data_IF_498162168557
#
_entry.id   IF_498162168557
#
_cell.length_a   1.000
_cell.length_b   1.000
_cell.length_c   1.000
_cell.angle_alpha   90.00
_cell.angle_beta   90.00
_cell.angle_gamma   90.00
#
_symmetry.space_group_name_H-M   'P 1'
#
loop_
_entity.id
_entity.type
_entity.pdbx_description
1 polymer ?
#
# COMPACT_ATOMS: atom_id res chain seq x y z
N UNK A 1 31.99 -39.76 -22.66
CA UNK A 1 31.02 -40.07 -22.74
C UNK A 1 30.30 -39.59 -21.73
N UNK A 2 30.36 -40.24 -20.64
CA UNK A 2 29.29 -39.74 -19.41
C UNK A 2 29.81 -38.27 -18.69
N UNK A 3 31.03 -37.98 -18.87
CA UNK A 3 31.75 -36.94 -18.43
C UNK A 3 30.85 -35.70 -18.56
N UNK A 4 30.62 -35.73 -19.98
CA UNK A 4 30.19 -34.44 -21.40
C UNK A 4 28.34 -34.67 -20.57
N UNK A 5 28.12 -35.67 -20.06
CA UNK A 5 26.60 -35.68 -20.36
C UNK A 5 26.07 -35.06 -18.66
N UNK A 6 27.39 -35.84 -17.62
CA UNK A 6 27.39 -35.17 -16.02
C UNK A 6 27.49 -33.78 -16.51
N UNK A 7 28.29 -32.97 -16.70
CA UNK A 7 28.33 -31.71 -17.29
C UNK A 7 26.88 -30.89 -17.68
N UNK A 8 26.48 -31.24 -18.95
CA UNK A 8 25.47 -31.27 -19.13
C UNK A 8 24.10 -30.85 -17.63
N UNK A 9 23.76 -32.01 -17.59
CA UNK A 9 23.06 -32.39 -16.16
C UNK A 9 22.88 -31.40 -15.19
N UNK A 10 24.43 -31.30 -14.89
CA UNK A 10 24.27 -30.30 -13.76
C UNK A 10 24.55 -28.64 -13.90
N UNK A 11 24.78 -28.65 -15.05
CA UNK A 11 24.48 -26.97 -15.81
C UNK A 11 22.91 -26.69 -16.11
N UNK A 12 22.59 -27.36 -16.58
CA UNK A 12 20.69 -27.95 -16.38
C UNK A 12 20.63 -27.58 -15.38
N UNK A 13 20.35 -28.34 -14.46
CA UNK A 13 19.92 -28.27 -12.90
C UNK A 13 20.62 -26.63 -12.09
N UNK A 14 22.20 -26.18 -12.26
CA UNK A 14 21.93 -24.81 -11.87
C UNK A 14 21.29 -24.08 -12.57
N UNK A 15 20.71 -23.80 -14.06
CA UNK A 15 20.70 -22.96 -14.93
C UNK A 15 18.74 -22.91 -14.71
N UNK A 16 18.49 -24.01 -14.58
CA UNK A 16 16.95 -23.76 -13.96
C UNK A 16 16.62 -23.44 -12.57
N UNK A 17 17.72 -23.93 -11.66
CA UNK A 17 17.63 -23.38 -10.49
C UNK A 17 17.52 -21.80 -10.20
N UNK A 18 18.32 -21.64 -11.35
CA UNK A 18 18.46 -19.62 -11.33
C UNK A 18 17.30 -18.76 -11.56
N UNK A 19 16.84 -19.59 -12.49
CA UNK A 19 15.83 -19.41 -13.50
C UNK A 19 14.68 -19.14 -12.65
N UNK A 20 14.51 -20.40 -12.01
CA UNK A 20 13.21 -20.56 -10.82
C UNK A 20 13.15 -19.85 -10.07
N UNK A 21 14.50 -19.08 -9.01
CA UNK A 21 14.69 -18.21 -8.49
C UNK A 21 14.68 -17.02 -8.54
N UNK A 22 14.96 -16.63 -10.11
CA UNK A 22 14.30 -15.39 -10.07
C UNK A 22 12.88 -14.69 -10.47
N UNK A 23 12.55 -16.45 -11.27
CA UNK A 23 10.98 -16.11 -11.53
C UNK A 23 10.33 -15.75 -9.86
N UNK A 24 10.42 -16.43 -8.97
CA UNK A 24 9.85 -16.60 -7.82
C UNK A 24 10.58 -14.66 -7.22
N UNK A 25 11.11 -14.53 -7.34
CA UNK A 25 12.24 -13.08 -6.36
C UNK A 25 10.50 -12.31 -7.07
N UNK A 26 10.78 -12.03 -8.63
CA UNK A 26 9.68 -11.17 -9.22
C UNK A 26 8.75 -10.98 -9.24
N UNK A 27 7.87 -11.66 -8.71
CA UNK A 27 6.38 -12.00 -8.06
C UNK A 27 6.19 -10.39 -7.36
N UNK A 28 5.72 -10.18 -7.26
CA UNK A 28 4.32 -8.72 -6.00
C UNK A 28 3.94 -9.50 -4.96
N UNK A 29 4.21 -9.14 -3.79
CA UNK A 29 4.02 -9.41 -2.29
C UNK A 29 3.26 -8.44 -1.65
N UNK A 30 1.95 -8.61 -1.29
CA UNK A 30 1.26 -7.81 -0.39
C UNK A 30 1.60 -7.85 0.88
N UNK A 31 1.62 -6.71 1.74
CA UNK A 31 2.29 -6.50 3.01
C UNK A 31 0.75 -5.60 3.62
N UNK A 32 0.33 -6.15 4.63
CA UNK A 32 -0.81 -5.42 5.05
C UNK A 32 -0.48 -4.44 6.24
N UNK A 33 -0.12 -3.36 6.12
CA UNK A 33 0.18 -2.34 7.17
C UNK A 33 -0.70 -2.02 8.50
N UNK A 34 -1.99 -2.08 7.80
CA UNK A 34 -2.98 -1.32 8.51
C UNK A 34 -4.16 -1.77 8.68
N UNK A 35 -5.32 -2.71 9.18
CA UNK A 35 -6.21 -3.41 9.41
C UNK A 35 -7.47 -2.12 10.44
N UNK A 36 -8.18 -1.56 9.67
CA UNK A 36 -9.36 -0.76 10.83
C UNK A 36 -10.51 -1.85 10.46
N UNK A 37 -11.35 -2.09 11.10
CA UNK A 37 -12.79 -2.83 11.30
C UNK A 37 -13.70 -1.80 11.77
N UNK A 38 -14.64 -1.13 11.04
CA UNK A 38 -15.86 -0.45 11.31
C UNK A 38 -16.88 -0.90 11.21
N UNK A 39 -18.54 -0.54 11.78
CA UNK A 39 -19.41 -0.95 11.41
C UNK A 39 -19.92 -1.15 9.74
N UNK A 40 -19.66 -0.01 9.43
CA UNK A 40 -19.89 -0.28 7.89
C UNK A 40 -19.00 -0.75 6.90
N UNK A 41 -17.85 -0.37 7.20
CA UNK A 41 -16.86 -0.94 5.90
C UNK A 41 -15.24 -1.53 7.08
N UNK A 42 -14.53 -2.33 6.41
CA UNK A 42 -13.43 -2.46 6.59
C UNK A 42 -12.52 -2.03 5.71
N UNK A 43 -11.30 -1.10 5.89
CA UNK A 43 -10.49 -0.23 5.94
C UNK A 43 -9.16 -0.97 6.32
N UNK A 44 -8.20 -1.17 5.25
CA UNK A 44 -7.15 -1.65 4.77
C UNK A 44 -6.04 -1.12 4.04
N UNK A 45 -4.81 -0.68 4.31
CA UNK A 45 -3.40 -0.14 4.15
C UNK A 45 -2.52 -1.34 3.82
N UNK A 46 -2.58 -1.76 2.45
CA UNK A 46 -1.27 -2.51 1.66
C UNK A 46 -0.55 -1.88 0.90
N UNK A 47 0.83 -2.54 1.88
CA UNK A 47 2.02 -2.07 0.17
C UNK A 47 2.17 -3.71 -0.58
N UNK A 48 2.79 -3.41 -1.84
CA UNK A 48 2.71 -4.61 -2.52
C UNK A 48 4.66 -3.99 -2.80
N UNK A 49 5.31 -5.66 -2.39
CA UNK A 49 6.71 -5.56 -2.67
C UNK A 49 7.41 -5.63 -3.91
N UNK A 50 7.95 -5.80 -4.81
CA UNK A 50 9.11 -6.38 -5.84
C UNK A 50 10.01 -6.72 -5.63
N UNK A 51 10.61 -7.09 -5.65
CA UNK A 51 12.52 -7.08 -5.62
C UNK A 51 13.17 -6.25 -4.33
N UNK A 52 12.17 -6.37 -3.37
CA UNK A 52 12.71 -5.75 -2.02
C UNK A 52 12.36 -4.66 -1.96
N UNK A 53 11.36 -3.99 -2.81
CA UNK A 53 11.27 -2.37 -3.10
C UNK A 53 10.21 -2.65 -2.81
N UNK A 54 9.09 -1.36 -2.29
CA UNK A 54 7.94 -1.16 -2.52
C UNK A 54 7.75 -0.71 -4.37
N UNK A 55 6.85 -1.59 -4.41
CA UNK A 55 6.29 -1.06 -5.78
C UNK A 55 4.78 -0.31 -5.94
N UNK A 56 3.76 -0.31 -4.90
CA UNK A 56 2.60 0.13 -5.23
C UNK A 56 2.11 0.35 -3.38
N UNK A 57 1.05 1.56 -3.06
CA UNK A 57 0.24 1.59 -1.83
C UNK A 57 -1.00 1.47 -2.41
N UNK A 58 -1.66 0.80 -1.46
CA UNK A 58 -2.93 0.40 -1.73
C UNK A 58 -4.01 0.74 -0.57
N UNK A 59 -4.93 0.91 -1.00
CA UNK A 59 -6.24 1.16 -0.01
C UNK A 59 -6.97 0.36 -0.21
N UNK A 60 -7.32 -0.55 0.60
CA UNK A 60 -8.30 -1.44 0.29
C UNK A 60 -9.86 -1.00 0.86
N UNK A 61 -10.77 -0.96 0.38
CA UNK A 61 -11.78 -0.89 1.64
C UNK A 61 -12.87 -2.70 0.92
N UNK A 62 -13.31 -2.69 2.11
CA UNK A 62 -14.46 -3.82 2.00
C UNK A 62 -15.79 -3.37 2.82
N UNK A 63 -16.57 -3.17 2.26
CA UNK A 63 -18.02 -3.13 2.38
C UNK A 63 -18.92 -3.90 3.47
N UNK A 64 -19.43 -3.63 4.91
CA UNK A 64 -20.31 -4.94 5.12
C UNK A 64 -20.94 -3.89 5.36
N UNK A 65 -21.57 -3.16 4.93
CA UNK A 65 -22.89 -2.63 4.76
C UNK A 65 -22.82 -1.82 3.16
N UNK A 66 -24.07 -1.08 2.84
CA UNK A 66 -23.99 -0.14 1.86
C UNK A 66 -23.32 1.24 2.19
N UNK A 67 -22.51 1.69 1.07
CA UNK A 67 -21.75 3.33 1.30
C UNK A 67 -21.34 4.12 0.11
N UNK A 68 -21.68 5.16 0.27
CA UNK A 68 -21.38 6.14 -0.77
C UNK A 68 -20.14 6.47 -0.26
N UNK A 69 -18.88 6.39 -0.72
CA UNK A 69 -17.57 7.10 -0.43
C UNK A 69 -17.19 8.31 -1.25
N UNK A 70 -17.73 9.13 -0.66
CA UNK A 70 -17.26 10.71 -1.02
C UNK A 70 -16.09 10.92 -1.34
N UNK A 71 -14.21 10.90 -0.63
CA UNK A 71 -13.54 11.40 -0.71
C UNK A 71 -12.39 10.37 -0.34
N UNK A 72 -11.23 10.44 -0.84
CA UNK A 72 -10.04 9.27 -0.38
C UNK A 72 -8.61 10.55 -0.01
N UNK A 73 -8.18 10.54 1.02
CA UNK A 73 -6.75 11.40 0.88
C UNK A 73 -6.60 10.74 2.03
N UNK A 74 -4.86 11.51 2.52
CA UNK A 74 -4.11 11.59 3.40
C UNK A 74 -3.59 12.57 3.96
N UNK A 75 -4.05 12.14 5.20
CA UNK A 75 -3.76 13.10 6.05
C UNK A 75 -1.92 12.75 7.00
N UNK A 76 -1.10 13.91 6.52
CA UNK A 76 -0.29 14.41 7.23
C UNK A 76 -0.33 14.77 8.58
N UNK A 77 0.60 14.37 9.08
CA UNK A 77 0.64 14.73 10.76
C UNK A 77 1.99 15.16 10.78
N UNK A 78 2.22 16.52 11.77
CA UNK A 78 3.41 16.94 12.23
C UNK A 78 3.58 16.64 13.81
N UNK A 79 4.81 16.65 14.03
CA UNK A 79 5.19 16.42 15.13
C UNK A 79 4.32 17.07 16.83
N UNK A 80 4.01 18.30 15.89
CA UNK A 80 2.92 18.96 16.78
C UNK A 80 1.77 18.96 16.86
N UNK A 81 1.11 17.79 16.10
CA UNK A 81 -0.20 17.38 15.71
C UNK A 81 -0.89 18.41 14.87
N UNK A 82 -0.55 18.93 14.39
CA UNK A 82 -0.82 19.46 13.06
C UNK A 82 -1.38 18.91 12.02
N UNK A 83 -2.54 19.10 11.01
CA UNK A 83 -2.63 17.81 10.57
C UNK A 83 -2.72 18.66 9.11
N UNK A 84 -2.39 18.51 8.01
CA UNK A 84 -2.28 18.73 6.21
C UNK A 84 -2.81 17.73 5.29
N UNK A 85 -4.31 18.36 4.73
CA UNK A 85 -4.85 16.79 3.73
C UNK A 85 -4.01 16.88 2.37
N UNK A 86 -3.69 15.95 2.07
CA UNK A 86 -3.71 15.68 0.92
C UNK A 86 -4.53 14.76 -0.41
N UNK A 87 -4.97 15.59 -1.15
CA UNK A 87 -6.09 14.71 -2.01
C UNK A 87 -5.20 13.52 -3.07
N UNK A 88 -6.05 12.35 -2.54
CA UNK A 88 -5.27 11.25 -3.47
C UNK A 88 -5.99 11.37 -5.16
N UNK A 89 -6.73 12.09 -5.27
CA UNK A 89 -7.02 12.19 -6.71
C UNK A 89 -6.02 13.00 -7.66
N UNK A 90 -5.28 13.67 -6.92
CA UNK A 90 -4.04 13.78 -7.46
C UNK A 90 -3.26 13.04 -7.93
N UNK A 91 -3.11 12.44 -6.78
CA UNK A 91 -1.65 11.10 -7.22
C UNK A 91 -2.41 10.09 -8.43
N UNK A 92 -3.83 9.77 -8.68
CA UNK A 92 -4.40 8.41 -9.15
C UNK A 92 -5.25 9.61 -10.19
N UNK A 93 -4.66 9.54 -11.48
CA UNK A 93 -5.61 10.38 -12.39
C UNK A 93 -7.21 9.83 -12.71
N UNK A 94 -7.49 8.63 -12.59
CA UNK A 94 -8.60 8.44 -12.54
C UNK A 94 -9.34 7.83 -11.30
N UNK A 95 -9.40 8.09 -10.10
CA UNK A 95 -10.36 8.13 -9.27
C UNK A 95 -11.60 8.89 -9.53
N UNK A 96 -12.57 7.77 -9.83
CA UNK A 96 -14.29 7.94 -10.11
C UNK A 96 -15.11 8.01 -8.91
N UNK A 97 -14.77 8.91 -7.77
CA UNK A 97 -15.29 9.07 -6.62
C UNK A 97 -16.43 10.33 -6.74
N UNK A 98 -17.94 10.20 -6.77
CA UNK A 98 -18.15 9.27 -5.08
C UNK A 98 -18.22 7.66 -6.02
N UNK A 99 -18.20 6.92 -5.29
CA UNK A 99 -17.88 5.32 -5.48
C UNK A 99 -19.04 4.82 -4.42
N UNK A 100 -20.15 4.06 -4.98
CA UNK A 100 -20.59 3.12 -3.96
C UNK A 100 -20.28 1.64 -3.83
N UNK A 101 -20.11 1.83 -2.52
CA UNK A 101 -19.64 -0.09 -2.15
C UNK A 101 -20.96 -0.46 -1.29
N UNK A 102 -21.18 -1.86 -2.12
CA UNK A 102 -22.22 -2.75 -1.76
C UNK A 102 -21.28 -3.71 -0.76
N UNK A 103 -22.51 -4.13 0.23
CA UNK A 103 -22.33 -5.30 0.77
C UNK A 103 -21.34 -6.37 0.26
N UNK A 104 -20.20 -7.13 0.84
CA UNK A 104 -18.84 -7.53 0.65
C UNK A 104 -18.53 -7.36 -0.56
N UNK A 105 -18.27 -6.24 -0.94
CA UNK A 105 -17.52 -5.52 -2.36
C UNK A 105 -16.26 -4.89 -1.65
N UNK A 106 -15.42 -5.51 -2.62
CA UNK A 106 -13.73 -5.05 -2.12
C UNK A 106 -13.77 -3.90 -3.04
N UNK A 107 -13.39 -2.77 -2.98
CA UNK A 107 -12.44 -1.69 -3.90
C UNK A 107 -11.08 -1.57 -3.35
N UNK A 108 -10.23 -1.40 -4.40
CA UNK A 108 -9.13 -1.23 -4.07
C UNK A 108 -8.32 0.15 -5.28
N UNK A 109 -7.65 1.19 -4.51
CA UNK A 109 -6.98 2.20 -4.95
C UNK A 109 -5.73 2.12 -4.77
N UNK A 110 -5.04 1.93 -6.18
CA UNK A 110 -3.13 1.42 -6.20
C UNK A 110 -2.96 2.38 -6.41
N UNK A 111 -2.20 2.99 -5.93
CA UNK A 111 -0.73 4.45 -5.98
C UNK A 111 0.70 3.62 -6.10
N UNK A 112 1.24 3.99 -7.39
CA UNK A 112 2.55 3.25 -7.70
C UNK A 112 3.39 4.12 -6.58
N UNK A 113 4.31 3.71 -5.90
CA UNK A 113 5.35 4.37 -4.59
C UNK A 113 5.54 5.32 -5.13
N UNK A 114 6.28 5.10 -6.01
CA UNK A 114 7.29 6.46 -6.94
C UNK A 114 6.45 7.49 -6.85
N UNK A 115 5.04 7.69 -7.62
CA UNK A 115 4.37 8.87 -7.33
C UNK A 115 3.48 9.38 -6.16
N UNK A 116 3.32 8.93 -5.18
CA UNK A 116 2.87 8.91 -4.06
C UNK A 116 3.80 9.41 -3.40
N UNK A 117 5.51 8.85 -3.10
CA UNK A 117 6.23 8.97 -2.41
C UNK A 117 7.01 10.82 -3.04
N UNK A 118 7.03 11.07 -4.22
CA UNK A 118 7.30 11.92 -4.92
C UNK A 118 6.35 13.43 -4.28
N UNK A 119 4.99 12.85 -4.49
CA UNK A 119 3.79 13.86 -3.59
C UNK A 119 4.01 14.24 -2.85
N UNK A 120 4.68 13.45 -1.62
CA UNK A 120 4.62 13.62 -0.26
C UNK A 120 5.89 14.52 -0.18
N UNK A 121 6.66 14.25 -1.11
CA UNK A 121 8.02 14.97 -0.83
C UNK A 121 7.81 16.66 -1.55
N UNK A 122 6.92 16.42 -2.13
CA UNK A 122 6.78 18.13 -2.70
C UNK A 122 5.53 18.61 -2.07
N UNK A 123 5.73 17.88 -0.62
CA UNK A 123 4.02 19.34 0.12
C UNK A 123 5.50 19.55 1.01
N UNK A 124 5.35 21.43 0.99
CA UNK A 124 5.65 21.82 2.00
C UNK A 124 5.12 21.50 3.45
N UNK A 125 4.18 21.06 3.73
CA UNK A 125 4.42 20.76 5.45
C UNK A 125 5.32 19.90 5.83
N UNK A 126 6.17 19.87 6.69
CA UNK A 126 6.86 19.11 7.72
C UNK A 126 5.89 17.97 8.23
N UNK A 127 5.79 16.90 7.87
CA UNK A 127 5.21 15.89 8.60
C UNK A 127 6.36 14.71 9.51
N UNK A 128 5.63 13.67 10.22
CA UNK A 128 6.25 12.81 11.04
C UNK A 128 5.95 11.73 10.50
N UNK A 129 4.20 11.17 10.96
CA UNK A 129 3.58 10.54 10.45
C UNK A 129 2.54 10.67 9.71
N UNK A 130 1.18 10.07 8.89
CA UNK A 130 0.27 10.12 7.81
C UNK A 130 -0.66 8.97 8.13
N UNK A 131 -1.86 9.25 7.97
CA UNK A 131 -2.97 8.19 7.59
C UNK A 131 -3.77 8.43 6.57
N UNK A 132 -4.47 7.12 6.01
CA UNK A 132 -5.63 7.26 5.43
C UNK A 132 -6.40 7.40 5.91
N UNK A 133 -7.53 8.33 5.29
CA UNK A 133 -8.86 8.73 5.33
C UNK A 133 -9.91 8.18 4.72
N UNK A 134 -10.62 7.96 4.93
CA UNK A 134 -11.84 8.11 3.77
C UNK A 134 -13.04 8.67 4.40
N UNK A 135 -13.65 9.41 3.46
CA UNK A 135 -14.83 10.01 3.92
C UNK A 135 -16.14 9.45 2.93
N UNK A 136 -17.75 9.24 3.53
CA UNK A 136 -18.90 8.90 3.29
C UNK A 136 -19.62 10.14 2.40
N UNK A 137 -20.50 9.70 1.81
CA UNK A 137 -21.50 10.99 1.56
C UNK A 137 -22.21 11.76 2.36
N UNK A 138 -22.04 11.86 3.88
CA UNK A 138 -22.64 11.99 5.09
C UNK A 138 -21.44 12.66 5.85
N UNK A 139 -20.05 12.73 5.11
CA UNK A 139 -18.65 13.15 5.97
C UNK A 139 -18.66 12.53 6.88
N UNK A 140 -18.57 11.12 7.08
CA UNK A 140 -18.20 10.91 8.32
C UNK A 140 -17.00 9.83 8.17
N UNK A 141 -16.05 10.05 8.52
CA UNK A 141 -14.19 9.64 8.88
C UNK A 141 -13.95 8.78 8.73
N UNK A 142 -13.01 7.55 8.06
CA UNK A 142 -12.61 6.49 8.40
C UNK A 142 -11.38 6.63 8.41
N UNK A 143 -10.39 5.85 9.28
CA UNK A 143 -9.06 6.67 9.39
C UNK A 143 -8.39 5.31 9.57
N UNK A 144 -7.65 4.92 9.02
CA UNK A 144 -6.21 3.99 9.06
C UNK A 144 -5.57 4.15 10.13
N UNK A 145 -4.70 3.30 10.89
CA UNK A 145 -3.97 3.64 11.74
C UNK A 145 -2.86 4.36 11.51
N UNK A 146 -1.93 5.10 12.44
CA UNK A 146 -1.17 6.45 11.64
C UNK A 146 0.39 5.18 11.58
N UNK A 147 1.02 5.68 10.30
CA UNK A 147 1.80 4.77 10.01
C UNK A 147 3.01 6.19 9.64
N UNK A 148 4.38 5.81 9.29
CA UNK A 148 5.55 6.73 9.17
C UNK A 148 6.85 6.22 8.53
N UNK A 149 7.59 7.16 7.63
CA UNK A 149 8.48 6.48 7.21
C UNK A 149 9.79 6.57 8.11
N UNK A 150 10.31 5.45 7.50
CA UNK A 150 12.08 5.43 8.09
C UNK A 150 12.87 6.49 7.38
N UNK A 151 14.30 6.51 7.18
CA UNK A 151 15.09 7.29 6.73
C UNK A 151 15.10 6.59 5.03
N UNK A 152 14.65 5.06 4.74
CA UNK A 152 14.69 4.73 3.48
C UNK A 152 13.68 4.84 3.06
N UNK A 153 12.67 5.66 3.51
CA UNK A 153 11.04 5.90 3.04
C UNK A 153 10.55 3.96 3.11
N UNK A 154 11.05 3.09 3.95
CA UNK A 154 10.11 2.26 4.16
C UNK A 154 8.83 2.35 5.53
N UNK A 155 7.79 1.81 4.66
CA UNK A 155 6.71 2.88 5.46
C UNK A 155 6.01 1.76 6.42
N UNK A 156 6.23 1.96 7.89
CA UNK A 156 5.82 1.00 9.10
C UNK A 156 4.85 1.93 10.22
N UNK A 157 4.07 1.00 10.77
CA UNK A 157 2.97 1.52 12.15
C UNK A 157 3.74 1.72 13.32
N UNK A 158 3.91 3.21 13.61
CA UNK A 158 4.68 3.61 15.10
C UNK A 158 4.38 2.36 16.25
N UNK A 159 3.52 2.44 16.09
CA UNK A 159 2.43 2.01 17.06
C UNK A 159 2.61 0.54 17.58
N UNK A 160 2.89 -0.69 16.47
CA UNK A 160 2.87 -2.10 16.72
C UNK A 160 4.25 -2.59 17.38
N UNK A 161 5.34 -1.43 18.10
CA UNK A 161 6.56 -2.03 18.74
C UNK A 161 7.21 -3.01 18.41
N UNK A 162 7.05 -3.39 17.05
CA UNK A 162 7.76 -4.52 16.94
C UNK A 162 8.62 -4.31 15.00
N UNK A 163 9.68 -4.09 15.06
CA UNK A 163 10.43 -3.71 13.79
C UNK A 163 10.52 -4.83 13.11
N UNK A 164 10.59 -5.53 12.10
CA UNK A 164 11.00 -6.32 11.13
C UNK A 164 11.81 -5.77 10.24
#
# INVERSE_FOLDING_TARGET
MEDILTYVIVFGVIIGGVAIWQLRRSKARPYVLSTQNYPELQLRVIIQKQDGKTKDFLVQTTGLQELSVSSLFVELISKSRSFAKIDTGLIHKNLDLPILILQNQVIQFIYPFDSFKKYLQSSDFKFKSFRVVLEDGNGKKYKSHEMAFNKNWVIYRPDTGRYN
#
